data_IF_686320659458
#
_entry.id   IF_686320659458
#
_cell.length_a   1.000
_cell.length_b   1.000
_cell.length_c   1.000
_cell.angle_alpha   90.00
_cell.angle_beta   90.00
_cell.angle_gamma   90.00
#
_symmetry.space_group_name_H-M   'P 1'
#
loop_
_entity.id
_entity.type
_entity.pdbx_description
1 polymer ?
#
# COMPACT_ATOMS: atom_id res chain seq x y z
N UNK A 1 -17.83 8.30 -19.45
CA UNK A 1 -17.31 9.03 -20.53
C UNK A 1 -16.12 8.32 -20.85
N UNK A 2 -15.18 7.88 -21.75
CA UNK A 2 -14.33 7.83 -21.96
C UNK A 2 -14.10 9.37 -21.88
N UNK A 3 -12.55 10.40 -21.14
CA UNK A 3 -12.58 11.47 -20.93
C UNK A 3 -12.54 12.00 -22.61
N UNK A 4 -13.14 12.66 -22.98
CA UNK A 4 -13.00 13.79 -24.31
C UNK A 4 -11.72 14.19 -24.68
N UNK A 5 -10.95 14.56 -24.29
CA UNK A 5 -9.53 14.70 -24.64
C UNK A 5 -8.34 13.88 -24.15
N UNK A 6 -8.16 13.46 -25.02
CA UNK A 6 -6.67 12.26 -25.44
C UNK A 6 -5.42 12.74 -24.71
N UNK A 7 -5.49 13.71 -24.62
CA UNK A 7 -4.03 14.41 -23.94
C UNK A 7 -4.49 14.20 -22.17
N UNK A 8 -5.46 14.63 -22.19
CA UNK A 8 -5.66 14.47 -20.53
C UNK A 8 -5.89 13.30 -20.57
N UNK A 9 -6.67 12.35 -21.33
CA UNK A 9 -6.31 10.33 -20.82
C UNK A 9 -4.35 10.04 -20.11
N UNK A 10 -3.83 10.62 -21.35
CA UNK A 10 -2.21 9.87 -21.80
C UNK A 10 -1.71 10.84 -20.26
N UNK A 11 -2.03 11.93 -20.13
CA UNK A 11 -1.01 12.37 -18.77
C UNK A 11 -1.80 11.80 -17.35
N UNK A 12 -3.41 11.45 -17.22
CA UNK A 12 -3.21 10.77 -16.22
C UNK A 12 -3.01 9.38 -16.32
N UNK A 13 -3.00 8.82 -17.08
CA UNK A 13 -2.42 7.86 -17.42
C UNK A 13 -0.65 7.09 -17.22
N UNK A 14 -0.22 8.46 -17.24
CA UNK A 14 1.13 8.59 -17.32
C UNK A 14 1.99 9.35 -15.46
N UNK A 15 1.27 9.79 -15.16
CA UNK A 15 0.91 10.67 -13.88
C UNK A 15 0.35 10.14 -12.26
N UNK A 16 -1.02 9.50 -12.99
CA UNK A 16 -1.33 8.77 -11.72
C UNK A 16 -0.42 7.95 -10.91
N UNK A 17 -0.68 8.35 -9.37
CA UNK A 17 -0.18 7.08 -8.66
C UNK A 17 -1.08 5.90 -8.65
N UNK A 18 -0.67 4.78 -8.58
CA UNK A 18 -1.29 3.21 -8.49
C UNK A 18 -1.23 3.08 -6.84
N UNK A 19 -2.34 2.56 -6.60
CA UNK A 19 -2.27 1.81 -4.75
C UNK A 19 -2.47 0.62 -5.69
N UNK A 20 -1.48 -0.50 -5.47
CA UNK A 20 -1.86 -1.71 -5.38
C UNK A 20 -2.89 -2.42 -4.91
N UNK A 21 -3.37 -2.63 -4.26
CA UNK A 21 -4.95 -2.94 -3.59
C UNK A 21 -5.71 -2.41 -2.52
N UNK A 22 -6.58 -2.16 -2.61
CA UNK A 22 -7.82 -1.48 -1.42
C UNK A 22 -8.84 -2.47 -1.32
N UNK A 23 -9.06 -2.61 0.02
CA UNK A 23 -10.36 -3.20 1.21
C UNK A 23 -11.04 -2.08 1.33
N UNK A 24 -12.57 -1.94 1.41
CA UNK A 24 -13.30 -1.39 2.53
C UNK A 24 -14.00 -2.87 3.11
N UNK A 25 -14.07 -2.57 4.71
CA UNK A 25 -15.32 -3.44 5.22
C UNK A 25 -16.37 -2.13 5.41
N UNK A 26 -17.24 -2.70 6.62
CA UNK A 26 -18.07 -1.30 7.36
C UNK A 26 -17.75 -0.40 8.08
N UNK A 27 -16.46 -0.63 8.87
CA UNK A 27 -15.90 0.53 9.31
C UNK A 27 -14.24 0.91 9.03
N UNK A 28 -13.70 0.68 7.99
CA UNK A 28 -12.26 0.86 7.82
C UNK A 28 -12.04 1.05 6.74
N UNK A 29 -10.85 1.18 5.73
CA UNK A 29 -10.33 1.46 4.52
C UNK A 29 -9.24 0.65 4.68
N UNK A 30 -8.73 -0.60 4.17
CA UNK A 30 -7.04 -1.20 3.87
C UNK A 30 -6.40 -0.47 3.15
N UNK A 31 -5.63 0.01 2.44
CA UNK A 31 -4.52 0.65 1.69
C UNK A 31 -3.42 -0.85 1.85
N UNK A 32 -3.10 -1.25 0.56
CA UNK A 32 -3.02 -2.35 0.66
C UNK A 32 -1.53 -2.36 -0.03
N UNK A 33 -0.54 -2.36 -0.30
CA UNK A 33 0.99 -2.45 -0.58
C UNK A 33 1.37 -4.34 -0.65
N UNK A 34 1.38 -4.60 -1.85
CA UNK A 34 2.05 -6.27 -2.32
C UNK A 34 3.32 -6.15 -2.48
N UNK A 35 4.69 -6.85 -1.93
CA UNK A 35 5.65 -7.01 -2.27
C UNK A 35 5.95 -8.43 -1.79
N UNK A 36 6.50 -9.14 -2.76
CA UNK A 36 7.10 -10.12 -2.29
C UNK A 36 8.58 -10.38 -1.77
N UNK A 37 9.46 -9.14 -1.85
CA UNK A 37 10.63 -8.82 -0.98
C UNK A 37 10.47 -7.10 -0.66
N UNK A 38 9.99 -6.58 0.44
CA UNK A 38 9.77 -5.24 0.20
C UNK A 38 11.08 -4.38 1.15
N UNK A 39 11.33 -3.89 0.14
CA UNK A 39 12.46 -2.85 0.97
C UNK A 39 11.49 -1.44 1.83
N UNK A 40 12.92 -0.76 1.93
CA UNK A 40 12.07 0.83 2.77
C UNK A 40 11.01 1.09 1.85
N UNK A 41 11.38 1.08 0.23
CA UNK A 41 10.55 1.49 -1.10
C UNK A 41 9.10 1.55 -0.40
N UNK A 42 8.59 0.49 0.06
CA UNK A 42 7.16 0.00 0.01
C UNK A 42 6.96 0.97 1.74
N UNK A 43 7.48 0.78 2.61
CA UNK A 43 7.07 1.64 3.62
C UNK A 43 6.36 3.06 3.27
N UNK A 44 7.94 3.75 2.19
CA UNK A 44 7.15 4.80 1.69
C UNK A 44 6.24 5.36 1.28
N UNK A 45 5.66 4.34 -0.11
CA UNK A 45 5.15 3.93 -0.74
C UNK A 45 3.74 3.92 0.11
N UNK A 46 3.42 3.43 0.87
CA UNK A 46 2.10 3.05 1.82
C UNK A 46 1.76 4.56 2.21
N UNK A 47 2.79 4.84 3.03
CA UNK A 47 2.70 6.71 3.77
C UNK A 47 2.08 7.87 2.89
N UNK A 48 3.06 7.68 1.58
CA UNK A 48 2.28 8.79 0.35
C UNK A 48 1.00 8.53 -0.32
N UNK A 49 1.09 7.33 -0.22
CA UNK A 49 -0.68 6.89 -0.66
C UNK A 49 -1.44 7.50 0.54
N UNK A 50 -1.40 6.52 1.86
CA UNK A 50 -2.32 7.24 2.63
C UNK A 50 -2.35 8.89 3.19
N UNK A 51 -1.31 9.50 2.74
CA UNK A 51 -0.92 10.95 2.85
C UNK A 51 -1.93 11.58 1.94
N UNK A 52 -2.27 10.92 -0.18
CA UNK A 52 -2.54 11.48 -0.79
C UNK A 52 -4.01 11.62 -0.38
N UNK A 53 -4.67 10.23 -0.14
CA UNK A 53 -6.03 10.12 0.19
C UNK A 53 -6.42 10.81 1.38
N UNK A 54 -5.89 10.79 2.38
CA UNK A 54 -6.51 12.38 3.46
C UNK A 54 -6.72 13.38 2.95
N UNK A 55 -6.00 13.95 1.85
CA UNK A 55 -5.44 15.24 1.19
C UNK A 55 -7.30 14.34 0.42
N UNK A 56 -7.73 13.99 0.19
CA UNK A 56 -9.00 13.98 -1.06
C UNK A 56 -9.92 12.47 -1.02
N UNK A 57 -9.91 12.24 -0.16
CA UNK A 57 -10.78 11.47 0.50
C UNK A 57 -11.95 10.72 -0.38
N UNK A 58 -11.79 9.79 -0.62
CA UNK A 58 -13.05 9.35 -1.83
C UNK A 58 -14.52 8.58 -0.67
N UNK A 59 -13.41 7.52 0.20
CA UNK A 59 -14.30 7.28 1.22
C UNK A 59 -13.97 7.39 2.30
N UNK A 60 -14.85 8.00 3.47
CA UNK A 60 -14.60 8.77 4.68
C UNK A 60 -14.67 7.95 5.67
N UNK A 61 -13.88 6.88 5.32
CA UNK A 61 -13.42 6.16 7.05
C UNK A 61 -12.25 5.64 7.52
N UNK A 62 -11.54 5.47 8.41
CA UNK A 62 -10.49 5.59 8.96
C UNK A 62 -9.40 4.39 7.96
N UNK A 63 -8.17 5.26 7.83
CA UNK A 63 -7.37 3.86 6.81
C UNK A 63 -6.38 3.14 7.36
N UNK A 64 -6.44 1.92 7.49
CA UNK A 64 -5.69 1.18 7.78
C UNK A 64 -4.52 0.72 7.02
N UNK A 65 -3.09 1.22 6.84
CA UNK A 65 -1.99 0.58 6.30
C UNK A 65 -1.16 -0.63 6.50
N UNK A 66 -1.34 -1.31 5.25
CA UNK A 66 -1.19 -2.83 5.17
C UNK A 66 -0.04 -3.13 4.14
N UNK A 67 0.92 -3.83 4.31
CA UNK A 67 1.64 -4.29 3.96
C UNK A 67 1.74 -5.52 3.88
N UNK A 68 1.14 -6.28 2.32
CA UNK A 68 1.08 -7.79 2.47
C UNK A 68 2.60 -8.53 1.64
N UNK A 69 3.61 -9.27 1.89
CA UNK A 69 4.69 -9.72 1.35
C UNK A 69 4.77 -11.37 2.06
N UNK A 70 5.96 -11.69 1.34
CA UNK A 70 6.45 -12.89 1.24
C UNK A 70 7.45 -12.97 2.13
N UNK A 71 8.10 -12.35 2.42
CA UNK A 71 9.38 -12.31 3.54
C UNK A 71 9.11 -10.90 3.70
N UNK A 72 9.76 -10.91 5.39
CA UNK A 72 10.06 -9.61 6.19
C UNK A 72 11.24 -9.33 6.63
N UNK A 73 11.84 -8.53 6.99
CA UNK A 73 12.85 -7.90 7.78
C UNK A 73 13.02 -7.90 8.89
N UNK A 74 13.74 -7.75 10.35
CA UNK A 74 12.92 -7.25 11.27
C UNK A 74 13.27 -5.52 11.38
N UNK A 75 14.24 -4.71 10.95
CA UNK A 75 14.31 -3.43 10.63
C UNK A 75 13.22 -2.92 10.12
N UNK A 76 12.48 -3.66 8.49
CA UNK A 76 11.55 -3.41 8.22
C UNK A 76 10.44 -3.68 9.05
N UNK A 77 9.79 -4.66 10.11
CA UNK A 77 9.01 -4.85 10.98
C UNK A 77 9.01 -3.22 11.60
N UNK A 78 9.94 -3.29 12.74
CA UNK A 78 10.73 -1.91 13.29
C UNK A 78 9.65 -0.45 12.58
N UNK A 79 10.38 -0.41 11.71
CA UNK A 79 9.77 0.53 10.70
C UNK A 79 8.94 0.95 10.75
N UNK A 80 7.63 -0.71 10.22
CA UNK A 80 6.38 -0.35 9.83
C UNK A 80 5.43 -0.50 11.29
N UNK A 81 5.59 -0.74 12.40
CA UNK A 81 5.24 -0.84 13.91
C UNK A 81 5.23 0.73 14.10
N UNK A 82 6.77 1.20 14.17
CA UNK A 82 6.78 3.12 14.22
C UNK A 82 5.71 3.54 13.48
N UNK A 83 5.13 3.27 12.09
CA UNK A 83 4.42 3.95 10.98
C UNK A 83 2.65 3.19 11.20
N UNK A 84 2.88 2.54 12.48
CA UNK A 84 1.22 1.96 11.89
C UNK A 84 0.92 1.47 10.86
N UNK A 85 1.78 0.59 10.52
CA UNK A 85 1.52 -0.09 9.01
C UNK A 85 1.67 -1.53 9.76
N UNK A 86 0.57 -2.10 9.56
CA UNK A 86 0.35 -3.78 9.50
C UNK A 86 1.04 -4.93 8.49
N UNK A 87 1.34 -5.70 9.04
CA UNK A 87 2.34 -6.77 8.28
C UNK A 87 1.62 -7.67 8.06
N UNK A 88 1.65 -8.72 7.14
CA UNK A 88 0.32 -10.06 6.48
C UNK A 88 1.74 -10.91 5.62
N UNK A 89 2.36 -11.79 6.32
CA UNK A 89 3.37 -12.33 5.94
C UNK A 89 2.67 -13.59 4.86
N UNK A 90 2.44 -13.85 3.65
CA UNK A 90 1.76 -14.77 2.99
C UNK A 90 2.73 -15.93 3.30
N UNK A 91 1.72 -17.35 3.54
CA UNK A 91 2.19 -18.22 3.61
C UNK A 91 2.62 -18.87 2.56
N UNK A 92 3.39 -20.19 2.45
CA UNK A 92 3.21 -20.68 0.77
C UNK A 92 5.06 -19.93 0.31
N UNK A 93 5.76 -19.28 0.65
CA UNK A 93 6.89 -18.39 0.35
C UNK A 93 8.26 -19.53 0.68
N UNK A 94 8.95 -20.51 -0.37
CA UNK A 94 10.48 -21.08 0.04
C UNK A 94 11.28 -20.35 1.18
N UNK A 95 11.24 -18.36 0.54
CA UNK A 95 11.88 -17.72 1.44
C UNK A 95 11.31 -16.85 2.50
N UNK A 96 10.58 -17.63 3.34
CA UNK A 96 9.74 -16.95 4.72
C UNK A 96 11.57 -17.44 5.54
N UNK A 97 11.41 -16.50 5.53
CA UNK A 97 12.70 -15.88 6.89
C UNK A 97 12.01 -14.79 7.51
N UNK A 98 11.07 -15.56 8.85
CA UNK A 98 11.36 -14.71 9.99
C UNK A 98 12.36 -14.32 10.49
N UNK A 99 13.40 -14.35 10.50
CA UNK A 99 14.83 -13.92 11.55
C UNK A 99 14.61 -13.93 12.72
N UNK A 100 15.26 -15.24 13.50
CA UNK A 100 15.40 -16.21 14.42
C UNK A 100 16.33 -14.94 15.34
#
# INVERSE_FOLDING_TARGET
KKLEDPLFYMWRALTAKRIDAMGETEKELFLIEVSSDPGLRAIGQIQVYAMLWAEDPKINKPIIKTLVCAVVDPDLLSAAATYDIQIYVMPGSKRQTLPI
#
